data_IF_152745424086
#
_entry.id   IF_152745424086
#
_cell.length_a   1.000
_cell.length_b   1.000
_cell.length_c   1.000
_cell.angle_alpha   90.00
_cell.angle_beta   90.00
_cell.angle_gamma   90.00
#
_symmetry.space_group_name_H-M   'P 1'
#
loop_
_entity.id
_entity.type
_entity.pdbx_description
1 polymer ?
#
# COMPACT_ATOMS: atom_id res chain seq x y z
N UNK A 1 43.65 1.52 54.26
CA UNK A 1 43.60 2.23 52.61
C UNK A 1 42.21 1.62 52.13
N UNK A 2 42.24 0.00 52.70
CA UNK A 2 41.07 -0.77 52.22
C UNK A 2 39.37 -0.11 52.58
N UNK A 3 38.92 0.86 53.54
CA UNK A 3 38.11 1.35 53.17
C UNK A 3 37.04 2.07 52.13
N UNK A 4 38.85 3.24 52.06
CA UNK A 4 38.38 3.85 50.67
C UNK A 4 38.02 3.49 49.61
N UNK A 5 38.83 2.03 49.07
CA UNK A 5 38.47 1.55 48.36
C UNK A 5 37.18 0.52 47.85
N UNK A 6 36.30 0.10 49.10
CA UNK A 6 36.02 -0.92 49.11
C UNK A 6 34.38 0.70 48.97
N UNK A 7 34.28 1.88 49.51
CA UNK A 7 33.27 2.98 49.32
C UNK A 7 33.20 3.14 47.96
N UNK A 8 34.27 3.23 47.16
CA UNK A 8 34.50 3.91 45.81
C UNK A 8 33.80 2.53 45.02
N UNK A 9 34.59 1.19 45.25
CA UNK A 9 33.84 0.16 44.25
C UNK A 9 32.63 0.31 44.38
N UNK A 10 31.82 0.59 45.56
CA UNK A 10 30.03 0.48 45.86
C UNK A 10 29.17 1.82 45.19
N UNK A 11 30.02 2.55 45.04
CA UNK A 11 29.63 3.89 44.59
C UNK A 11 29.41 4.11 43.42
N UNK A 12 30.65 3.22 42.62
CA UNK A 12 30.82 3.22 41.22
C UNK A 12 29.62 1.94 40.72
N UNK A 13 29.65 1.22 41.60
CA UNK A 13 28.42 0.46 40.70
C UNK A 13 27.28 0.75 40.96
N UNK A 14 26.84 1.65 41.83
CA UNK A 14 25.78 2.04 42.11
C UNK A 14 25.18 3.31 41.03
N UNK A 15 26.33 4.03 40.70
CA UNK A 15 26.18 5.07 39.63
C UNK A 15 26.52 4.20 38.11
N UNK A 16 27.04 3.42 38.00
CA UNK A 16 27.24 2.42 36.63
C UNK A 16 25.69 2.11 35.80
N UNK A 17 25.01 1.54 37.03
CA UNK A 17 23.95 0.99 36.23
C UNK A 17 22.80 1.45 35.79
N UNK A 18 22.69 2.89 36.36
CA UNK A 18 21.33 4.18 35.44
C UNK A 18 22.31 4.51 34.70
N UNK A 19 23.78 4.64 34.60
CA UNK A 19 24.65 4.93 33.28
C UNK A 19 24.68 3.97 32.44
N UNK A 20 24.62 2.95 32.93
CA UNK A 20 24.55 1.52 31.60
C UNK A 20 22.99 1.39 30.75
N UNK A 21 21.82 1.61 31.72
CA UNK A 21 21.23 2.08 30.77
C UNK A 21 20.19 2.78 30.06
N UNK A 22 21.11 4.38 30.09
CA UNK A 22 21.20 5.41 29.46
C UNK A 22 22.05 5.19 28.35
N UNK A 23 23.11 4.76 28.46
CA UNK A 23 24.36 4.42 27.73
C UNK A 23 23.80 3.52 26.70
N UNK A 24 22.99 2.56 27.17
CA UNK A 24 22.40 1.14 26.47
C UNK A 24 21.85 1.91 24.86
N UNK A 25 21.34 3.30 24.84
CA UNK A 25 20.74 3.47 23.79
C UNK A 25 21.91 4.18 22.70
N UNK A 26 22.93 5.09 23.46
CA UNK A 26 24.30 5.77 23.19
C UNK A 26 25.29 4.61 22.41
N UNK A 27 25.44 3.66 23.00
CA UNK A 27 26.25 2.73 22.41
C UNK A 27 25.56 1.89 21.08
N UNK A 28 23.90 1.55 21.63
CA UNK A 28 23.36 0.49 20.50
C UNK A 28 23.33 1.12 19.57
N UNK A 29 22.80 2.73 19.29
CA UNK A 29 21.47 3.45 18.53
C UNK A 29 22.03 2.75 16.74
N UNK A 30 23.56 2.59 16.74
CA UNK A 30 24.15 1.83 15.31
C UNK A 30 23.64 0.63 15.30
N UNK A 31 23.07 -0.02 16.62
CA UNK A 31 22.86 -1.35 16.70
C UNK A 31 20.91 -1.56 16.12
N UNK A 32 20.51 -0.57 16.45
CA UNK A 32 18.91 -0.12 16.54
C UNK A 32 18.86 0.34 15.34
N UNK A 33 19.66 0.82 14.03
CA UNK A 33 19.89 1.99 12.74
C UNK A 33 19.99 0.61 11.76
N UNK A 34 21.00 -0.57 12.07
CA UNK A 34 21.68 -1.45 11.34
C UNK A 34 20.16 -2.26 11.34
N UNK A 35 19.81 -2.77 12.07
CA UNK A 35 18.40 -4.11 12.32
C UNK A 35 16.98 -3.04 11.72
N UNK A 36 16.86 -1.76 11.76
CA UNK A 36 16.24 -1.02 11.10
C UNK A 36 16.22 -0.83 9.95
N UNK A 37 17.05 -1.12 8.74
CA UNK A 37 17.74 -1.42 7.87
C UNK A 37 17.99 -2.70 7.21
N UNK A 38 18.14 -3.47 8.28
CA UNK A 38 17.94 -4.98 7.84
C UNK A 38 16.94 -5.96 7.47
N UNK A 39 15.99 -5.55 8.70
CA UNK A 39 14.15 -5.97 8.69
C UNK A 39 13.74 -5.19 7.54
N UNK A 40 13.97 -3.82 7.36
CA UNK A 40 13.30 -3.20 6.02
C UNK A 40 13.49 -3.84 4.80
N UNK A 41 14.82 -4.63 4.69
CA UNK A 41 15.64 -5.01 3.60
C UNK A 41 14.43 -6.56 3.73
N UNK A 42 14.46 -7.19 4.71
CA UNK A 42 13.57 -8.50 4.20
C UNK A 42 12.19 -7.78 4.10
N UNK A 43 11.69 -6.87 4.87
CA UNK A 43 10.20 -6.40 4.18
C UNK A 43 9.86 -6.16 2.88
N UNK A 44 11.32 -5.30 2.79
CA UNK A 44 10.63 -5.04 1.06
C UNK A 44 10.78 -6.29 0.20
N UNK A 45 11.43 -7.72 -0.10
CA UNK A 45 11.59 -8.64 -0.14
C UNK A 45 9.69 -9.30 -0.44
N UNK A 46 9.71 -9.21 0.95
CA UNK A 46 8.40 -9.96 1.17
C UNK A 46 7.23 -9.04 0.47
N UNK A 47 7.03 -8.20 0.37
CA UNK A 47 6.49 -6.96 0.11
C UNK A 47 6.62 -7.19 -2.10
N UNK A 48 7.87 -7.65 -2.29
CA UNK A 48 7.94 -8.04 -3.81
C UNK A 48 7.09 -9.16 -3.80
N UNK A 49 7.61 -10.49 -3.20
CA UNK A 49 6.36 -11.20 -3.40
C UNK A 49 4.83 -11.56 -3.31
N UNK A 50 4.52 -10.55 -2.42
CA UNK A 50 2.77 -10.42 -2.27
C UNK A 50 2.81 -9.42 -3.16
N UNK A 51 3.59 -8.65 -3.90
CA UNK A 51 2.88 -7.97 -5.15
C UNK A 51 2.65 -8.99 -6.39
N UNK A 52 3.77 -10.03 -6.51
CA UNK A 52 3.39 -10.47 -7.80
C UNK A 52 2.39 -11.31 -7.54
N UNK A 53 2.50 -12.08 -6.32
CA UNK A 53 0.94 -12.90 -5.86
C UNK A 53 -0.23 -11.97 -6.41
N UNK A 54 0.01 -11.18 -5.36
CA UNK A 54 -1.43 -9.85 -6.29
C UNK A 54 -1.92 -10.07 -7.68
N UNK A 55 -0.59 -9.77 -8.28
CA UNK A 55 -0.52 -9.56 -9.70
C UNK A 55 -0.74 -10.42 -10.37
N UNK A 56 -0.79 -12.13 -9.89
CA UNK A 56 -0.95 -12.97 -10.44
C UNK A 56 -2.08 -13.25 -10.62
N UNK A 57 -2.85 -13.18 -9.54
CA UNK A 57 -4.22 -13.71 -8.84
C UNK A 57 -5.63 -12.45 -9.78
N UNK A 58 -4.62 -11.05 -9.94
CA UNK A 58 -5.65 -10.04 -10.56
C UNK A 58 -5.48 -10.46 -12.52
N UNK A 59 -4.58 -11.83 -12.94
CA UNK A 59 -4.35 -11.99 -13.81
C UNK A 59 -5.43 -13.28 -14.12
N UNK A 60 -5.33 -13.74 -13.27
CA UNK A 60 -6.34 -15.33 -13.36
C UNK A 60 -7.56 -15.11 -12.96
N UNK A 61 -7.99 -14.12 -12.63
CA UNK A 61 -9.12 -13.12 -11.72
C UNK A 61 -9.49 -14.56 -10.52
N UNK A 62 -8.41 -14.39 -9.55
CA UNK A 62 -8.64 -14.91 -8.49
C UNK A 62 -9.11 -13.89 -7.28
N UNK A 63 -9.88 -14.52 -6.10
CA UNK A 63 -9.92 -13.20 -5.31
C UNK A 63 -9.04 -12.62 -4.54
N UNK A 64 -8.84 -11.59 -4.01
CA UNK A 64 -7.36 -11.00 -3.35
C UNK A 64 -7.98 -10.42 -1.92
N UNK A 65 -7.52 -10.82 -0.91
CA UNK A 65 -8.06 -10.55 0.26
C UNK A 65 -7.67 -8.84 0.32
N UNK A 66 -8.61 -7.94 0.93
CA UNK A 66 -9.01 -6.98 1.20
C UNK A 66 -8.34 -5.96 2.25
N UNK A 67 -6.99 -6.71 2.93
CA UNK A 67 -6.14 -6.59 3.72
C UNK A 67 -4.71 -5.76 3.03
N UNK A 68 -4.60 -7.04 1.40
CA UNK A 68 -3.11 -6.66 0.88
C UNK A 68 -2.70 -5.23 0.30
N UNK A 69 -3.89 -4.50 -0.01
CA UNK A 69 -3.37 -2.85 -0.28
C UNK A 69 -3.37 -2.25 0.62
N UNK A 70 -4.06 -1.52 1.84
CA UNK A 70 -3.73 -1.19 2.90
C UNK A 70 -2.24 -1.77 3.52
N UNK A 71 -2.20 -3.00 3.48
CA UNK A 71 -0.36 -3.43 3.83
C UNK A 71 0.26 -2.96 3.05
N UNK A 72 0.55 -3.18 2.06
CA UNK A 72 1.66 -2.49 0.50
C UNK A 72 1.26 -0.78 1.29
N UNK A 73 0.28 -0.24 1.11
CA UNK A 73 0.53 1.60 1.40
C UNK A 73 1.50 1.97 2.78
N UNK A 74 0.94 0.71 4.10
CA UNK A 74 1.63 0.81 5.27
C UNK A 74 3.16 0.92 4.86
N UNK A 75 3.51 -0.50 4.34
CA UNK A 75 4.65 -0.35 3.89
C UNK A 75 5.36 1.17 3.19
N UNK A 76 4.82 1.28 2.10
CA UNK A 76 5.37 2.48 1.07
C UNK A 76 5.72 4.04 2.45
N UNK A 77 4.77 3.92 2.92
CA UNK A 77 5.22 4.65 4.31
C UNK A 77 6.29 4.84 5.53
N UNK A 78 6.66 3.30 5.62
CA UNK A 78 7.95 3.00 6.23
C UNK A 78 9.13 3.38 5.21
N UNK A 79 8.84 3.15 4.39
CA UNK A 79 10.02 3.21 3.25
C UNK A 79 10.62 4.54 3.24
N UNK A 80 9.27 5.61 3.55
CA UNK A 80 9.80 6.94 3.25
C UNK A 80 10.50 7.40 4.91
N UNK A 81 10.03 6.79 5.50
CA UNK A 81 10.36 6.92 6.96
C UNK A 81 11.73 6.60 7.32
N UNK A 82 12.12 5.26 6.38
CA UNK A 82 13.73 4.84 6.27
C UNK A 82 14.51 5.66 4.84
N UNK A 83 14.08 5.94 4.55
CA UNK A 83 14.60 7.04 3.24
C UNK A 83 15.32 8.14 3.82
N UNK A 84 13.88 8.72 4.68
CA UNK A 84 14.43 10.22 5.33
C UNK A 84 15.06 9.96 6.32
N UNK A 85 15.98 8.26 7.02
CA UNK A 85 16.47 8.67 8.22
C UNK A 85 17.61 9.56 8.34
N UNK A 86 18.26 10.16 8.98
CA UNK A 86 19.36 10.45 8.93
C UNK A 86 20.72 9.94 8.77
N UNK A 87 21.59 10.16 8.19
CA UNK A 87 22.98 9.38 7.74
C UNK A 87 23.82 9.37 8.91
N UNK A 88 24.79 8.52 8.61
CA UNK A 88 25.17 8.31 10.30
C UNK A 88 26.89 9.27 10.84
N UNK A 89 26.30 10.47 9.84
CA UNK A 89 27.92 11.37 9.96
C UNK A 89 27.42 12.12 11.47
N UNK A 90 27.27 11.25 12.70
CA UNK A 90 27.18 12.21 13.78
C UNK A 90 28.51 11.97 14.78
N UNK A 91 29.07 13.15 15.36
CA UNK A 91 30.55 13.29 15.80
C UNK A 91 30.24 13.01 17.17
N UNK A 92 31.30 11.95 17.77
CA UNK A 92 31.09 10.85 18.67
C UNK A 92 30.57 11.19 19.84
N UNK A 93 30.28 12.63 20.15
CA UNK A 93 30.13 13.03 21.83
C UNK A 93 28.69 13.85 21.99
N UNK A 94 28.03 13.70 20.96
CA UNK A 94 26.54 14.47 20.63
C UNK A 94 25.60 12.81 20.83
N UNK A 95 25.61 13.09 22.45
CA UNK A 95 25.07 11.66 23.02
C UNK A 95 23.30 11.52 22.66
N UNK A 96 22.67 13.25 22.99
CA UNK A 96 21.45 14.30 22.94
C UNK A 96 20.68 13.20 21.36
N UNK A 97 21.55 14.19 20.13
CA UNK A 97 21.09 13.18 19.10
C UNK A 97 21.38 11.51 18.81
N UNK A 98 22.33 10.54 19.45
CA UNK A 98 22.73 9.22 19.49
C UNK A 98 21.51 8.71 20.06
N UNK A 99 20.97 8.99 21.43
CA UNK A 99 19.70 8.39 21.76
C UNK A 99 18.31 8.75 20.96
N UNK A 100 18.25 10.08 20.22
CA UNK A 100 17.26 10.50 19.81
C UNK A 100 16.83 9.77 18.30
N UNK A 101 18.02 8.83 17.31
CA UNK A 101 18.03 8.28 16.63
C UNK A 101 17.92 7.06 16.93
N UNK A 102 18.23 6.51 17.77
CA UNK A 102 17.94 5.03 18.52
C UNK A 102 16.69 5.25 18.73
N UNK A 103 16.61 6.04 19.08
CA UNK A 103 14.36 5.66 19.71
C UNK A 103 13.58 5.67 18.57
N UNK A 104 14.24 7.01 17.42
CA UNK A 104 13.80 6.48 16.18
C UNK A 104 13.16 5.50 15.51
N UNK A 105 14.73 5.02 15.36
CA UNK A 105 15.10 3.54 14.57
C UNK A 105 14.25 2.54 15.60
N UNK A 106 14.39 2.51 17.18
CA UNK A 106 13.63 1.51 17.53
C UNK A 106 11.89 1.40 17.22
N UNK A 107 11.72 2.88 17.08
CA UNK A 107 10.15 2.77 16.56
C UNK A 107 9.51 2.16 15.24
N UNK A 108 10.33 2.40 14.35
CA UNK A 108 10.07 1.78 13.13
C UNK A 108 10.67 0.45 13.03
N UNK A 109 11.63 0.29 13.56
CA UNK A 109 11.42 -1.45 13.94
C UNK A 109 10.18 -2.20 14.38
N UNK A 110 9.88 -1.37 15.52
CA UNK A 110 8.38 -1.68 15.99
C UNK A 110 7.61 -1.75 15.02
N UNK A 111 7.19 -0.64 14.44
CA UNK A 111 6.38 -1.06 12.92
C UNK A 111 6.52 -1.59 12.00
N UNK A 112 7.74 -2.18 11.57
CA UNK A 112 7.97 -3.52 10.74
C UNK A 112 7.71 -4.59 11.29
N UNK A 113 7.97 -4.62 12.71
CA UNK A 113 7.42 -6.02 13.46
C UNK A 113 5.77 -6.20 13.13
N UNK A 114 5.36 -5.12 13.30
CA UNK A 114 3.78 -5.12 13.73
C UNK A 114 3.08 -5.28 11.96
N UNK A 115 3.87 -4.89 11.09
CA UNK A 115 3.36 -5.04 9.75
C UNK A 115 3.61 -6.54 9.52
N UNK A 116 4.51 -6.82 9.95
CA UNK A 116 5.15 -8.37 9.70
C UNK A 116 4.01 -9.24 10.00
N UNK A 117 3.68 -9.21 11.14
CA UNK A 117 2.58 -10.02 12.05
C UNK A 117 1.14 -9.50 11.36
N UNK A 118 1.18 -8.69 10.81
CA UNK A 118 -0.06 -8.74 10.05
C UNK A 118 0.38 -9.32 8.51
N UNK A 119 0.75 -9.47 8.14
CA UNK A 119 1.34 -10.17 6.54
C UNK A 119 0.92 -11.68 6.64
N UNK A 120 1.47 -12.28 8.23
CA UNK A 120 0.95 -13.82 8.31
C UNK A 120 -0.06 -13.60 8.96
N UNK A 121 -1.35 -12.76 9.14
CA UNK A 121 -2.63 -12.90 9.15
C UNK A 121 -3.40 -12.86 7.79
N UNK A 122 -2.55 -12.76 6.73
CA UNK A 122 -3.14 -12.36 5.46
C UNK A 122 -3.40 -13.80 5.17
N UNK A 123 -4.31 -14.24 4.54
CA UNK A 123 -5.12 -15.49 3.63
C UNK A 123 -5.63 -15.82 2.52
N UNK A 124 -4.27 -16.18 1.85
CA UNK A 124 -4.41 -16.01 0.53
C UNK A 124 -5.62 -17.50 -0.02
N UNK A 125 -6.38 -17.42 -0.67
CA UNK A 125 -7.56 -18.32 -1.60
C UNK A 125 -7.48 -18.83 -2.81
N UNK A 126 -7.55 -19.62 -3.79
CA UNK A 126 -7.66 -19.73 -4.54
C UNK A 126 -9.10 -19.69 -5.29
N UNK A 127 -10.05 -18.75 -4.62
CA UNK A 127 -11.37 -18.67 -4.87
C UNK A 127 -11.43 -18.15 -6.35
N UNK A 128 -12.29 -18.27 -7.27
CA UNK A 128 -12.33 -17.66 -8.29
C UNK A 128 -13.66 -16.18 -8.04
N UNK A 129 -13.07 -15.31 -8.63
CA UNK A 129 -14.30 -14.10 -8.84
C UNK A 129 -15.47 -14.56 -9.40
N UNK A 130 -16.50 -14.66 -8.76
CA UNK A 130 -17.57 -15.15 -9.63
C UNK A 130 -18.14 -13.95 -10.60
N UNK A 131 -18.90 -14.49 -11.81
CA UNK A 131 -18.79 -13.74 -12.97
C UNK A 131 -19.65 -12.29 -13.25
N UNK A 132 -20.41 -12.28 -11.94
CA UNK A 132 -21.30 -11.03 -11.76
C UNK A 132 -20.63 -9.90 -10.79
N UNK A 133 -19.29 -10.30 -10.38
CA UNK A 133 -18.72 -9.24 -9.22
C UNK A 133 -18.40 -8.00 -10.10
N UNK A 134 -18.79 -6.63 -9.74
CA UNK A 134 -18.56 -5.46 -10.78
C UNK A 134 -17.19 -5.08 -9.70
N UNK A 135 -15.73 -5.65 -10.21
CA UNK A 135 -14.88 -4.91 -9.53
C UNK A 135 -14.41 -3.40 -9.97
N UNK A 136 -14.41 -2.32 -9.13
CA UNK A 136 -14.32 -0.41 -10.13
C UNK A 136 -13.31 -0.72 -10.53
N UNK A 137 -12.14 -1.31 -10.57
CA UNK A 137 -10.44 -1.41 -10.85
C UNK A 137 -10.99 -2.01 -12.44
N UNK A 138 -12.15 -2.52 -13.24
CA UNK A 138 -12.59 -2.85 -14.15
C UNK A 138 -13.08 -1.53 -15.31
N UNK A 139 -12.27 -0.42 -15.23
CA UNK A 139 -11.94 0.41 -16.40
C UNK A 139 -11.93 -0.63 -17.59
N UNK A 140 -12.80 -0.97 -18.48
CA UNK A 140 -12.87 -1.23 -19.52
C UNK A 140 -11.99 -0.34 -20.11
N UNK A 141 -10.81 -0.33 -20.64
CA UNK A 141 -9.68 0.49 -21.85
C UNK A 141 -10.24 -0.07 -23.15
N UNK A 142 -10.88 -0.24 -23.90
CA UNK A 142 -11.79 -0.08 -24.91
C UNK A 142 -11.44 1.70 -25.28
N UNK A 143 -10.64 2.66 -25.64
CA UNK A 143 -10.91 3.57 -26.37
C UNK A 143 -11.22 3.44 -27.95
N UNK A 144 -12.83 3.70 -28.04
CA UNK A 144 -13.14 3.52 -29.48
C UNK A 144 -12.14 4.16 -30.14
N UNK A 145 -11.67 3.69 -31.10
CA UNK A 145 -10.95 4.63 -32.07
C UNK A 145 -11.79 5.42 -33.13
N UNK A 146 -11.91 6.79 -33.06
CA UNK A 146 -12.48 7.33 -34.29
C UNK A 146 -13.49 8.30 -33.49
N UNK A 147 -13.42 9.34 -33.70
CA UNK A 147 -14.39 10.85 -33.97
C UNK A 147 -15.46 10.62 -35.37
N UNK A 148 -15.54 9.44 -35.82
CA UNK A 148 -16.19 9.48 -36.88
C UNK A 148 -17.36 9.22 -36.92
N UNK A 149 -18.47 9.94 -37.05
CA UNK A 149 -19.92 10.30 -37.00
C UNK A 149 -20.86 8.80 -37.56
N UNK A 150 -19.87 7.47 -37.25
CA UNK A 150 -20.69 6.39 -37.29
C UNK A 150 -22.25 5.90 -36.85
N UNK A 151 -22.67 6.84 -36.59
CA UNK A 151 -24.50 6.19 -36.09
C UNK A 151 -25.54 7.82 -37.09
N UNK A 152 -24.77 8.11 -37.91
CA UNK A 152 -25.82 9.17 -38.61
C UNK A 152 -27.14 8.59 -39.05
N UNK A 153 -27.06 7.39 -39.87
CA UNK A 153 -28.75 6.94 -40.12
C UNK A 153 -29.45 6.14 -38.32
N UNK A 154 -28.74 6.38 -37.62
CA UNK A 154 -29.51 5.84 -36.18
C UNK A 154 -29.10 6.82 -35.21
N UNK A 155 -28.73 8.06 -35.20
CA UNK A 155 -29.04 9.62 -34.33
C UNK A 155 -29.97 9.20 -33.65
N UNK A 156 -31.05 9.08 -34.15
CA UNK A 156 -32.85 8.77 -33.68
C UNK A 156 -32.94 7.87 -32.23
N UNK A 157 -32.41 6.64 -32.63
CA UNK A 157 -32.30 5.53 -31.09
C UNK A 157 -31.22 6.22 -30.42
N UNK A 158 -29.91 6.08 -30.76
CA UNK A 158 -28.92 6.61 -29.98
C UNK A 158 -29.32 7.87 -29.20
N UNK A 159 -30.32 8.63 -29.51
CA UNK A 159 -30.70 10.09 -28.44
C UNK A 159 -31.75 9.66 -27.51
N UNK A 160 -32.82 8.20 -28.21
CA UNK A 160 -33.63 7.89 -27.30
C UNK A 160 -32.87 6.92 -26.32
N UNK A 161 -32.28 6.31 -26.74
CA UNK A 161 -31.42 5.84 -25.49
C UNK A 161 -30.74 6.10 -25.15
N UNK A 162 -29.90 7.44 -24.81
CA UNK A 162 -29.76 8.55 -24.09
C UNK A 162 -30.17 9.28 -23.04
N UNK A 163 -31.39 9.49 -23.58
CA UNK A 163 -32.54 10.34 -22.93
C UNK A 163 -32.95 9.35 -21.95
N UNK A 164 -33.72 7.85 -21.84
CA UNK A 164 -34.14 6.93 -21.32
C UNK A 164 -32.63 6.77 -20.04
N UNK A 165 -31.41 7.21 -20.29
CA UNK A 165 -30.59 7.00 -18.94
C UNK A 165 -29.91 8.25 -18.53
N UNK A 166 -31.17 9.27 -19.00
CA UNK A 166 -30.71 10.64 -18.18
C UNK A 166 -31.18 10.22 -16.75
N UNK A 167 -30.76 10.87 -15.58
CA UNK A 167 -30.84 10.99 -14.55
C UNK A 167 -32.67 11.47 -13.83
N UNK A 168 -33.60 10.68 -13.85
CA UNK A 168 -34.34 10.81 -12.99
C UNK A 168 -34.00 9.74 -11.95
N UNK A 169 -34.85 10.22 -10.56
CA UNK A 169 -34.81 9.52 -9.29
C UNK A 169 -35.46 8.37 -9.51
N UNK A 170 -35.03 7.08 -10.41
CA UNK A 170 -35.16 5.80 -10.23
C UNK A 170 -34.27 5.35 -11.53
N UNK A 171 -33.87 4.18 -10.86
CA UNK A 171 -32.74 3.01 -11.81
C UNK A 171 -33.55 2.73 -13.11
N UNK A 172 -33.23 3.15 -14.04
CA UNK A 172 -33.08 2.81 -15.93
C UNK A 172 -32.70 1.75 -15.95
N UNK A 173 -33.00 0.76 -16.97
CA UNK A 173 -32.65 -0.35 -17.57
C UNK A 173 -32.66 -0.09 -19.00
N UNK A 174 -31.79 0.21 -19.92
CA UNK A 174 -32.11 -0.14 -21.56
C UNK A 174 -31.31 -1.29 -21.84
N UNK A 175 -32.22 -1.40 -23.00
CA UNK A 175 -31.62 -3.21 -24.10
C UNK A 175 -31.58 -3.17 -25.14
N UNK A 176 -30.46 -3.11 -26.22
CA UNK A 176 -30.17 -2.74 -27.59
C UNK A 176 -30.78 -4.19 -27.97
N UNK A 177 -31.42 -4.56 -29.19
CA UNK A 177 -31.52 -5.64 -29.67
C UNK A 177 -31.53 -5.55 -31.31
N UNK A 178 -31.45 -6.77 -31.59
CA UNK A 178 -31.30 -6.79 -33.12
C UNK A 178 -30.26 -7.83 -33.96
N UNK A 179 -30.43 -8.07 -35.07
CA UNK A 179 -29.52 -8.73 -35.77
C UNK A 179 -27.68 -8.81 -35.32
N UNK A 180 -26.97 -9.98 -35.45
CA UNK A 180 -25.42 -9.71 -35.58
C UNK A 180 -24.93 -8.31 -36.71
N UNK A 181 -23.99 -8.03 -35.93
CA UNK A 181 -22.92 -7.10 -36.82
C UNK A 181 -23.73 -5.91 -36.84
N UNK A 182 -25.17 -5.65 -36.51
CA UNK A 182 -25.43 -4.01 -36.74
C UNK A 182 -24.54 -3.02 -35.71
N UNK A 183 -23.98 -3.39 -35.19
CA UNK A 183 -23.12 -2.49 -34.23
C UNK A 183 -23.68 -2.10 -32.97
N UNK A 184 -24.46 -2.97 -32.19
CA UNK A 184 -25.16 -2.54 -30.89
C UNK A 184 -24.15 -2.44 -29.53
N UNK A 185 -23.19 -3.35 -29.97
CA UNK A 185 -21.94 -3.04 -28.75
C UNK A 185 -21.70 -1.54 -28.78
N UNK A 186 -21.01 -1.40 -29.97
CA UNK A 186 -20.61 -0.21 -30.43
C UNK A 186 -21.16 1.42 -30.52
N UNK A 187 -22.52 0.86 -30.24
CA UNK A 187 -23.49 2.34 -29.51
C UNK A 187 -23.69 2.22 -27.91
N UNK A 188 -23.26 1.17 -27.43
CA UNK A 188 -23.52 1.02 -26.10
C UNK A 188 -21.94 1.56 -25.56
N UNK A 189 -20.93 1.38 -26.16
CA UNK A 189 -19.70 2.26 -25.93
C UNK A 189 -19.63 3.44 -26.07
N UNK A 190 -20.30 4.11 -27.03
CA UNK A 190 -20.41 5.42 -27.37
C UNK A 190 -21.46 6.13 -26.33
N UNK A 191 -22.35 5.47 -25.50
CA UNK A 191 -23.56 5.95 -24.50
C UNK A 191 -22.95 5.83 -23.62
N UNK A 192 -22.14 4.96 -23.09
CA UNK A 192 -20.92 4.95 -21.88
C UNK A 192 -20.33 6.01 -22.03
N UNK A 193 -19.45 6.64 -22.52
CA UNK A 193 -18.91 7.74 -22.84
C UNK A 193 -19.40 9.16 -23.28
N UNK A 194 -20.24 9.41 -23.40
CA UNK A 194 -20.77 10.06 -23.59
C UNK A 194 -21.99 11.09 -21.85
N UNK A 195 -22.57 9.55 -21.79
CA UNK A 195 -23.00 9.78 -20.06
C UNK A 195 -21.61 10.33 -19.27
N UNK A 196 -20.65 9.94 -19.27
CA UNK A 196 -19.26 10.05 -18.42
C UNK A 196 -18.86 11.20 -18.96
N UNK A 197 -19.03 11.92 -19.74
CA UNK A 197 -18.69 13.43 -20.26
C UNK A 197 -19.78 14.47 -19.36
N UNK A 198 -20.75 14.19 -19.50
CA UNK A 198 -21.59 15.24 -17.91
C UNK A 198 -21.36 14.91 -16.59
#
# INVERSE_FOLDING_TARGET
MDVATEIIKQVVQVLMDPVKQHLGYMISYRKYVVEMHTKMNYLNVARAGEKEHLDRNIRIRLMVPDQVSPWLDKIQNINAKVKNFPSEDLDCLDFKSRHKLGSKASKIINEIDSITTQLSLIKWTDEKIPLGRIDSTMTSTSTPSGDHNDFQSRVHTFTEALKALRPDHKPHMVALWGMGGVGKTTMMKKLRQTVLKY
#
